data_IF_118644423945
#
_entry.id   IF_118644423945
#
_cell.length_a   1.000
_cell.length_b   1.000
_cell.length_c   1.000
_cell.angle_alpha   90.00
_cell.angle_beta   90.00
_cell.angle_gamma   90.00
#
_symmetry.space_group_name_H-M   'P 1'
#
loop_
_entity.id
_entity.type
_entity.pdbx_description
1 polymer ?
#
# COMPACT_ATOMS: atom_id res chain seq x y z
N UNK A 1 -22.25 13.27 -16.33
CA UNK A 1 -21.56 13.97 -15.06
C UNK A 1 -21.58 15.34 -15.34
N UNK A 2 -21.47 16.56 -15.33
CA UNK A 2 -20.75 17.58 -15.21
C UNK A 2 -19.55 17.68 -15.12
N UNK A 3 -17.92 17.49 -15.46
CA UNK A 3 -17.09 18.34 -14.58
C UNK A 3 -16.83 19.49 -14.52
N UNK A 4 -16.44 19.92 -13.67
CA UNK A 4 -16.92 21.55 -13.14
C UNK A 4 -15.32 22.32 -13.63
N UNK A 5 -14.11 21.27 -12.82
CA UNK A 5 -13.01 21.41 -12.80
C UNK A 5 -11.74 20.25 -13.04
N UNK A 6 -10.67 20.40 -13.38
CA UNK A 6 -9.90 19.06 -13.12
C UNK A 6 -8.13 19.27 -13.03
N UNK A 7 -7.64 18.59 -11.97
CA UNK A 7 -6.36 18.63 -11.74
C UNK A 7 -5.41 18.48 -12.58
N UNK A 8 -4.61 18.52 -12.74
CA UNK A 8 -3.15 19.00 -13.49
C UNK A 8 -1.62 17.52 -13.42
N UNK A 9 -2.33 17.22 -12.34
CA UNK A 9 -1.20 15.67 -11.84
C UNK A 9 -1.74 14.82 -12.65
N UNK A 10 -0.52 13.87 -13.20
CA UNK A 10 -0.49 12.66 -13.87
C UNK A 10 -1.31 11.35 -12.92
N UNK A 11 -2.16 10.79 -13.88
CA UNK A 11 -2.57 9.52 -13.40
C UNK A 11 -1.90 8.14 -13.72
N UNK A 12 -1.41 7.50 -12.45
CA UNK A 12 -0.17 6.39 -12.80
C UNK A 12 -0.73 5.18 -12.94
N UNK A 13 -1.92 5.01 -12.81
CA UNK A 13 -2.78 3.89 -13.09
C UNK A 13 -4.32 3.87 -13.78
N UNK A 14 -4.29 3.10 -14.78
CA UNK A 14 -5.78 2.84 -15.18
C UNK A 14 -6.81 2.96 -14.22
N UNK A 15 -8.13 3.58 -14.28
CA UNK A 15 -9.02 3.46 -13.39
C UNK A 15 -10.43 2.90 -14.55
N UNK A 16 -10.33 1.88 -15.53
CA UNK A 16 -10.71 1.56 -15.81
C UNK A 16 -11.05 0.07 -15.37
N UNK A 17 -12.80 -0.12 -14.47
CA UNK A 17 -13.03 -1.35 -13.65
C UNK A 17 -12.74 -2.54 -14.63
N UNK A 18 -13.17 -2.28 -16.28
CA UNK A 18 -13.36 -3.45 -17.00
C UNK A 18 -11.66 -4.22 -17.25
N UNK A 19 -10.73 -3.60 -17.80
CA UNK A 19 -9.68 -4.09 -17.68
C UNK A 19 -8.96 -4.84 -16.31
N UNK A 20 -9.68 -4.11 -15.37
CA UNK A 20 -9.30 -4.85 -13.74
C UNK A 20 -10.25 -6.28 -13.52
N UNK A 21 -11.30 -6.29 -14.09
CA UNK A 21 -12.09 -7.71 -13.85
C UNK A 21 -11.50 -8.55 -14.85
N UNK A 22 -10.92 -8.29 -16.32
CA UNK A 22 -10.60 -8.96 -17.33
C UNK A 22 -9.50 -9.89 -16.23
N UNK A 23 -8.03 -9.61 -15.19
CA UNK A 23 -7.42 -9.84 -14.49
C UNK A 23 -8.07 -10.39 -13.12
N UNK A 24 -9.34 -10.32 -12.52
CA UNK A 24 -9.72 -10.70 -11.38
C UNK A 24 -10.43 -11.99 -11.87
N UNK A 25 -11.02 -12.36 -13.33
CA UNK A 25 -11.26 -13.31 -13.78
C UNK A 25 -10.87 -14.78 -13.74
N UNK A 26 -9.48 -14.06 -13.97
CA UNK A 26 -8.57 -15.32 -14.48
C UNK A 26 -7.92 -15.99 -13.11
N UNK A 27 -7.69 -14.92 -11.91
CA UNK A 27 -7.07 -15.48 -10.85
C UNK A 27 -8.15 -16.71 -9.86
N UNK A 28 -7.44 -17.52 -9.92
CA UNK A 28 -7.82 -18.76 -9.01
C UNK A 28 -8.10 -18.64 -7.90
N UNK A 29 -9.73 -19.07 -7.70
CA UNK A 29 -10.05 -19.16 -6.42
C UNK A 29 -9.79 -20.21 -5.47
N UNK A 30 -8.98 -21.62 -5.83
CA UNK A 30 -8.55 -22.90 -5.35
C UNK A 30 -7.89 -22.49 -4.06
N UNK A 31 -8.13 -23.14 -3.08
CA UNK A 31 -7.37 -23.31 -1.62
C UNK A 31 -5.95 -24.05 -1.26
N UNK A 32 -5.49 -23.16 -2.17
CA UNK A 32 -4.36 -24.38 -2.44
C UNK A 32 -2.86 -23.62 -1.52
N UNK A 33 -2.16 -24.55 -1.12
CA UNK A 33 -0.83 -23.83 0.12
C UNK A 33 -0.45 -22.73 -1.08
N UNK A 34 -0.41 -21.71 -0.41
CA UNK A 34 0.79 -20.23 -0.64
C UNK A 34 1.88 -19.80 -0.75
N UNK A 35 2.09 -20.37 0.93
CA UNK A 35 3.30 -20.46 1.57
C UNK A 35 4.73 -20.57 0.69
N UNK A 36 5.13 -19.56 0.49
CA UNK A 36 6.56 -18.85 0.21
C UNK A 36 7.59 -18.22 0.80
N UNK A 37 8.70 -18.05 0.46
CA UNK A 37 9.50 -17.02 1.20
C UNK A 37 9.08 -15.44 0.55
N UNK A 38 10.04 -14.77 1.21
CA UNK A 38 9.48 -13.48 0.26
C UNK A 38 10.48 -13.03 -0.55
N UNK A 39 11.35 -13.87 -0.83
CA UNK A 39 12.49 -13.84 -2.43
C UNK A 39 11.73 -14.55 -3.29
N UNK A 40 10.95 -15.32 -3.25
CA UNK A 40 10.13 -16.09 -4.43
C UNK A 40 9.12 -14.97 -4.33
N UNK A 41 8.06 -14.57 -3.41
CA UNK A 41 7.11 -13.47 -3.49
C UNK A 41 7.58 -12.48 -4.56
N UNK A 42 8.41 -11.56 -4.21
CA UNK A 42 9.26 -10.91 -4.81
C UNK A 42 9.66 -10.96 -6.33
N UNK A 43 10.14 -12.38 -6.41
CA UNK A 43 10.46 -12.12 -7.79
C UNK A 43 9.35 -12.78 -8.52
N UNK A 44 8.38 -13.27 -8.29
CA UNK A 44 7.15 -14.27 -9.17
C UNK A 44 6.02 -13.20 -9.18
N UNK A 45 5.89 -12.16 -8.18
CA UNK A 45 4.76 -11.07 -8.92
C UNK A 45 5.33 -9.46 -8.25
N UNK A 46 6.13 -9.36 -8.34
CA UNK A 46 6.49 -8.17 -8.52
C UNK A 46 7.65 -7.57 -9.87
N UNK A 47 7.04 -6.87 -10.71
CA UNK A 47 8.13 -6.82 -12.37
C UNK A 47 8.47 -5.19 -12.04
N UNK A 48 9.66 -4.84 -12.75
CA UNK A 48 9.60 -3.38 -12.98
C UNK A 48 9.05 -3.05 -14.00
N UNK A 49 8.22 -1.56 -13.23
CA UNK A 49 7.31 -0.59 -14.26
C UNK A 49 6.01 -0.90 -13.61
N UNK A 50 5.84 -2.04 -13.08
CA UNK A 50 4.74 -2.28 -11.99
C UNK A 50 4.31 -0.94 -11.10
N UNK A 51 2.90 -1.28 -10.58
CA UNK A 51 2.29 -0.35 -9.70
C UNK A 51 2.27 -1.18 -8.32
N UNK A 52 3.18 -0.76 -7.24
CA UNK A 52 3.08 -1.76 -6.21
C UNK A 52 2.77 -0.38 -4.93
N UNK A 53 2.22 -0.79 -4.04
CA UNK A 53 1.26 -0.50 -2.93
C UNK A 53 1.37 -1.33 -1.35
N UNK A 54 2.23 -0.83 -0.66
CA UNK A 54 1.94 -1.06 1.35
C UNK A 54 0.71 -0.81 1.50
N UNK A 55 0.53 -1.32 2.78
CA UNK A 55 -0.24 -1.32 3.73
C UNK A 55 0.50 -0.94 4.95
N UNK A 56 -0.42 -0.92 5.99
CA UNK A 56 -0.06 -0.17 7.25
C UNK A 56 -0.29 1.22 7.75
N UNK A 57 0.87 1.44 8.45
CA UNK A 57 0.71 3.30 8.59
C UNK A 57 2.01 3.31 9.49
N UNK A 58 2.46 4.07 8.69
CA UNK A 58 3.94 5.26 9.21
C UNK A 58 5.00 3.64 9.59
N UNK A 59 4.90 3.41 10.87
CA UNK A 59 5.54 2.33 11.57
C UNK A 59 5.08 1.28 11.92
N UNK A 60 3.43 1.03 11.92
CA UNK A 60 2.83 0.37 12.29
C UNK A 60 2.54 -0.77 11.04
N UNK A 61 2.43 -2.21 11.34
CA UNK A 61 2.72 -2.76 10.33
C UNK A 61 2.83 -2.95 8.62
N UNK A 62 3.91 -1.67 8.57
CA UNK A 62 4.64 -1.65 7.40
C UNK A 62 5.13 -3.51 6.82
N UNK A 63 5.09 -3.94 5.33
CA UNK A 63 5.27 -5.24 5.53
C UNK A 63 7.06 -4.57 5.20
N UNK A 64 8.10 -4.51 5.87
CA UNK A 64 9.46 -4.17 5.77
C UNK A 64 10.26 -5.35 5.10
N UNK A 65 10.32 -6.48 5.26
CA UNK A 65 10.98 -7.32 5.05
C UNK A 65 10.86 -7.50 3.49
N UNK A 66 9.50 -7.06 2.71
CA UNK A 66 9.11 -6.96 1.34
C UNK A 66 9.94 -5.93 1.01
N UNK A 67 9.67 -4.59 1.66
CA UNK A 67 10.23 -3.30 0.90
C UNK A 67 12.01 -3.83 1.08
N UNK A 68 12.51 -4.59 1.76
CA UNK A 68 14.27 -4.80 2.02
C UNK A 68 14.58 -5.88 0.20
N UNK A 69 13.53 -6.66 0.27
CA UNK A 69 13.41 -7.32 -0.49
C UNK A 69 13.69 -6.46 -2.39
N UNK A 70 12.69 -6.08 -1.97
CA UNK A 70 12.75 -4.90 -3.60
C UNK A 70 13.96 -4.38 -3.59
N UNK A 71 14.73 -3.89 -2.76
CA UNK A 71 15.89 -3.66 -2.77
C UNK A 71 17.34 -4.64 -3.09
N UNK A 72 16.86 -5.56 -2.85
CA UNK A 72 18.06 -6.68 -2.89
C UNK A 72 17.98 -7.19 -4.10
N UNK A 73 16.66 -7.47 -4.47
CA UNK A 73 16.26 -7.65 -6.24
C UNK A 73 16.24 -6.41 -7.40
N UNK A 74 17.05 -5.67 -6.60
CA UNK A 74 17.11 -4.13 -7.68
C UNK A 74 15.85 -3.89 -8.40
N UNK A 75 15.16 -3.79 -7.93
CA UNK A 75 13.59 -3.44 -8.48
C UNK A 75 13.78 -1.98 -8.93
N UNK A 76 13.22 -1.87 -10.40
CA UNK A 76 13.70 0.02 -10.65
C UNK A 76 12.15 0.18 -11.65
N UNK A 77 11.81 1.32 -11.94
CA UNK A 77 10.66 1.91 -12.25
C UNK A 77 8.99 1.50 -11.93
N UNK A 78 8.80 0.96 -10.81
CA UNK A 78 7.99 1.27 -9.73
C UNK A 78 6.78 2.46 -10.03
N UNK A 79 5.63 2.51 -10.23
CA UNK A 79 4.51 3.31 -9.77
C UNK A 79 4.43 2.96 -8.27
N UNK A 80 4.07 4.00 -7.40
CA UNK A 80 4.15 4.01 -5.68
C UNK A 80 2.93 4.39 -4.99
N UNK A 81 1.97 3.84 -4.51
CA UNK A 81 0.87 4.18 -3.86
C UNK A 81 1.80 5.04 -2.43
N UNK A 82 1.92 6.26 -2.19
CA UNK A 82 2.53 6.78 -1.16
C UNK A 82 1.50 6.79 0.40
N UNK A 83 0.63 5.91 0.47
CA UNK A 83 -0.49 6.09 1.14
C UNK A 83 -0.18 6.36 2.51
N UNK A 84 0.54 7.06 3.23
CA UNK A 84 0.90 7.08 4.64
C UNK A 84 1.73 6.33 4.69
N UNK A 85 2.70 5.75 3.96
CA UNK A 85 4.33 5.19 3.82
C UNK A 85 4.96 6.11 4.59
N UNK A 86 6.13 5.54 5.33
CA UNK A 86 6.63 6.67 6.05
C UNK A 86 8.13 5.70 6.55
N UNK A 87 7.82 5.00 6.85
CA UNK A 87 9.29 4.02 7.34
C UNK A 87 9.89 3.17 6.07
N UNK A 88 8.83 2.83 5.56
CA UNK A 88 8.48 2.37 4.08
C UNK A 88 9.27 3.12 3.07
N UNK A 89 8.35 3.54 2.86
CA UNK A 89 9.07 4.78 1.74
C UNK A 89 10.40 5.12 2.17
N UNK A 90 10.81 5.73 2.93
CA UNK A 90 12.28 5.72 3.27
C UNK A 90 13.21 4.69 2.55
N UNK A 91 12.77 3.44 3.00
CA UNK A 91 13.23 2.41 2.66
C UNK A 91 13.39 2.07 1.36
N UNK A 92 12.54 2.10 0.26
CA UNK A 92 12.28 2.28 -0.84
C UNK A 92 12.93 3.70 -1.73
N UNK A 93 12.95 4.71 -1.10
CA UNK A 93 13.91 5.88 -1.39
C UNK A 93 15.44 5.51 -1.64
N UNK A 94 15.28 4.69 -0.50
CA UNK A 94 17.16 4.26 -0.29
C UNK A 94 17.17 3.59 -1.70
N UNK A 95 16.78 2.47 -2.08
CA UNK A 95 16.99 1.74 -3.48
C UNK A 95 16.63 2.78 -4.62
N UNK A 96 15.85 3.75 -4.86
CA UNK A 96 15.26 4.44 -5.94
C UNK A 96 14.35 3.21 -6.78
N UNK A 97 13.83 2.71 -5.63
CA UNK A 97 12.66 1.55 -6.63
C UNK A 97 11.85 2.10 -7.58
N UNK A 98 11.12 3.17 -6.95
CA UNK A 98 10.24 3.69 -7.98
C UNK A 98 10.17 5.42 -8.08
N UNK A 99 9.79 5.36 -9.76
CA UNK A 99 10.28 7.05 -10.50
C UNK A 99 8.32 7.69 -10.46
N UNK A 100 7.49 6.43 -9.38
CA UNK A 100 6.51 7.60 -10.47
C UNK A 100 5.50 7.12 -8.69
N UNK A 101 5.00 8.35 -8.10
CA UNK A 101 4.35 8.26 -6.61
C UNK A 101 3.12 8.85 -6.76
N UNK A 102 2.27 8.39 -6.18
CA UNK A 102 0.86 9.45 -6.28
C UNK A 102 1.10 8.86 -4.18
N UNK A 103 1.51 10.71 -4.21
CA UNK A 103 2.09 10.83 -2.98
C UNK A 103 0.83 12.12 -1.85
N UNK A 104 0.67 10.86 -0.78
CA UNK A 104 0.08 11.85 0.33
C UNK A 104 1.23 12.17 1.68
N UNK A 105 0.75 11.14 2.44
CA UNK A 105 1.99 11.87 4.11
C UNK A 105 2.84 10.44 3.60
N UNK A 106 4.20 11.38 3.14
CA UNK A 106 5.26 10.14 3.08
C UNK A 106 6.61 10.32 3.91
N UNK A 107 6.75 11.56 4.03
CA UNK A 107 8.50 12.30 4.12
C UNK A 107 8.60 12.14 5.50
N UNK A 108 7.26 12.32 6.23
CA UNK A 108 7.35 12.48 7.84
C UNK A 108 7.19 11.12 8.37
N UNK A 109 8.79 11.30 9.48
CA UNK A 109 8.67 9.50 10.42
C UNK A 109 7.88 10.40 11.76
N UNK A 110 6.90 10.35 11.61
CA UNK A 110 5.81 11.18 12.88
C UNK A 110 6.89 12.16 14.20
N UNK A 111 7.13 11.79 15.14
CA UNK A 111 7.88 12.28 15.83
C UNK A 111 9.43 12.12 15.67
N UNK A 112 9.97 11.88 14.95
CA UNK A 112 11.42 11.68 14.46
C UNK A 112 11.79 12.63 13.21
N UNK A 113 10.71 13.17 12.84
CA UNK A 113 11.23 14.65 12.27
C UNK A 113 11.13 13.87 10.63
N UNK A 114 12.18 14.71 9.63
CA UNK A 114 11.89 14.31 7.99
C UNK A 114 12.82 13.24 7.81
N UNK A 115 12.42 12.31 6.97
CA UNK A 115 13.66 11.82 6.49
C UNK A 115 14.07 12.19 5.52
N UNK A 116 15.64 12.38 5.80
CA UNK A 116 16.84 12.89 5.11
C UNK A 116 17.15 12.43 3.29
N UNK A 117 16.45 10.90 3.69
CA UNK A 117 16.98 10.02 2.42
C UNK A 117 15.91 10.18 1.57
N UNK A 118 14.65 10.00 2.19
CA UNK A 118 13.49 10.47 1.05
C UNK A 118 13.38 12.29 0.80
N UNK A 119 13.73 13.28 1.50
CA UNK A 119 13.91 14.40 1.23
C UNK A 119 14.60 14.72 -0.29
N UNK A 120 15.69 13.86 0.07
CA UNK A 120 16.97 13.82 -1.08
C UNK A 120 16.28 13.31 -2.36
N UNK A 121 15.71 12.02 -2.07
CA UNK A 121 15.16 11.40 -3.92
C UNK A 121 13.74 12.29 -4.61
N UNK A 122 13.07 12.81 -3.43
CA UNK A 122 11.59 13.99 -3.93
C UNK A 122 12.44 15.09 -4.46
N UNK A 123 13.66 15.76 -3.97
CA UNK A 123 14.26 17.06 -4.65
C UNK A 123 15.03 16.32 -5.21
N UNK A 124 15.52 15.08 -5.77
CA UNK A 124 15.95 15.06 -7.00
C UNK A 124 15.67 15.52 -8.19
N UNK A 125 13.91 15.32 -8.57
CA UNK A 125 13.47 15.84 -9.38
C UNK A 125 13.62 14.23 -10.49
N UNK A 126 13.70 13.29 -9.91
CA UNK A 126 13.79 12.25 -10.33
C UNK A 126 12.70 11.08 -10.29
N UNK A 127 11.68 11.78 -9.68
CA UNK A 127 10.22 11.00 -9.32
C UNK A 127 9.24 12.26 -10.10
N UNK A 128 8.10 11.61 -10.71
CA UNK A 128 6.99 11.80 -10.99
C UNK A 128 5.77 12.04 -9.61
N UNK A 129 5.20 12.98 -9.26
CA UNK A 129 4.58 12.95 -8.33
C UNK A 129 3.17 13.03 -8.92
N UNK A 130 1.87 12.35 -8.30
CA UNK A 130 0.69 13.24 -8.08
C UNK A 130 0.57 13.60 -6.60
N UNK A 131 -0.40 14.65 -6.15
CA UNK A 131 -0.26 14.46 -4.64
C UNK A 131 -2.42 14.40 -4.32
N UNK A 132 -2.26 13.61 -3.46
CA UNK A 132 -3.18 12.97 -2.82
C UNK A 132 -3.45 13.45 -0.90
N UNK A 133 -4.77 13.56 -0.89
CA UNK A 133 -4.95 13.72 0.30
C UNK A 133 -4.68 11.79 0.59
N UNK A 134 -4.85 11.57 2.41
CA UNK A 134 -4.63 10.34 2.71
C UNK A 134 -6.43 9.92 2.40
N UNK A 135 -7.19 10.36 2.72
CA UNK A 135 -8.26 10.03 2.74
C UNK A 135 -8.70 10.08 0.93
N UNK A 136 -8.53 10.60 0.36
CA UNK A 136 -8.45 10.16 -1.15
C UNK A 136 -7.72 8.65 -1.64
N UNK A 137 -6.67 8.88 -1.25
CA UNK A 137 -5.83 7.85 -1.74
C UNK A 137 -6.85 6.52 -0.92
N UNK A 138 -6.75 6.59 0.38
CA UNK A 138 -8.21 5.37 0.53
C UNK A 138 -9.48 4.95 -0.35
N UNK A 139 -10.03 5.95 -0.60
CA UNK A 139 -11.18 6.46 -1.42
C UNK A 139 -10.96 5.81 -2.61
N UNK A 140 -9.62 5.80 -3.52
CA UNK A 140 -9.61 5.23 -4.73
C UNK A 140 -9.10 3.70 -4.51
N UNK A 141 -8.64 3.37 -3.14
CA UNK A 141 -8.31 1.80 -3.05
C UNK A 141 -9.47 1.10 -3.02
N UNK A 142 -11.02 2.04 -2.68
CA UNK A 142 -12.59 1.59 -1.86
C UNK A 142 -12.72 1.82 -3.28
N UNK A 143 -12.83 2.28 -4.17
CA UNK A 143 -13.62 2.53 -5.59
C UNK A 143 -13.66 1.51 -6.35
N UNK A 144 -12.00 0.96 -6.01
CA UNK A 144 -11.33 -0.27 -7.08
C UNK A 144 -11.42 -1.59 -6.05
N UNK A 145 -11.67 -1.52 -4.92
CA UNK A 145 -12.58 -2.99 -4.09
C UNK A 145 -13.73 -2.76 -4.46
N UNK A 146 -14.86 -1.70 -4.90
CA UNK A 146 -16.38 -1.76 -5.15
C UNK A 146 -16.29 -2.13 -6.42
N UNK A 147 -15.26 -2.18 -7.55
CA UNK A 147 -15.43 -2.17 -8.69
C UNK A 147 -15.77 -1.22 -9.56
N UNK A 148 -15.62 0.11 -9.30
CA UNK A 148 -16.60 1.79 -10.08
C UNK A 148 -14.68 2.14 -10.16
N UNK A 149 -14.81 3.02 -11.65
CA UNK A 149 -14.23 3.56 -12.08
C UNK A 149 -13.53 4.98 -10.88
N UNK A 150 -14.46 5.33 -10.45
CA UNK A 150 -13.98 6.70 -9.43
C UNK A 150 -14.85 6.47 -8.36
N UNK A 151 -14.49 7.30 -6.92
CA UNK A 151 -15.01 7.46 -5.63
C UNK A 151 -14.96 9.17 -5.53
N UNK A 152 -15.54 9.20 -4.96
CA UNK A 152 -16.34 10.61 -4.57
C UNK A 152 -16.29 11.08 -3.04
N UNK A 153 -15.54 12.05 -3.04
CA UNK A 153 -15.02 13.01 -1.89
C UNK A 153 -15.17 14.02 -1.95
N UNK A 154 -15.25 15.14 -0.60
CA UNK A 154 -15.42 16.65 -0.56
C UNK A 154 -13.72 16.63 -0.30
N UNK A 155 -12.87 16.01 0.07
CA UNK A 155 -11.53 15.99 0.11
C UNK A 155 -11.09 16.62 -0.88
N UNK A 156 -9.21 17.54 -0.90
CA UNK A 156 -8.88 18.13 -1.50
C UNK A 156 -9.68 19.37 -2.15
N UNK A 157 -10.78 19.65 -2.46
CA UNK A 157 -10.96 20.63 -3.38
C UNK A 157 -11.14 22.23 -2.74
N UNK A 158 -10.39 22.96 -3.67
CA UNK A 158 -10.38 24.21 -2.94
C UNK A 158 -8.78 24.56 -2.52
N UNK A 159 -8.07 23.24 -2.62
CA UNK A 159 -6.82 23.08 -2.14
C UNK A 159 -6.07 22.75 -3.40
N UNK A 160 -4.32 22.97 -3.11
CA UNK A 160 -3.18 22.85 -4.80
C UNK A 160 -3.15 21.39 -4.66
N UNK A 161 -3.36 20.55 -3.33
CA UNK A 161 -3.40 19.09 -3.47
C UNK A 161 -4.62 18.91 -4.82
N UNK A 162 -5.61 19.72 -4.67
CA UNK A 162 -6.54 19.24 -5.81
C UNK A 162 -5.92 19.06 -7.60
N UNK A 163 -5.38 20.52 -7.15
CA UNK A 163 -4.32 20.86 -8.23
C UNK A 163 -3.34 20.35 -8.60
N UNK A 164 -2.91 19.57 -8.40
CA UNK A 164 -1.52 19.01 -8.26
C UNK A 164 -2.42 17.31 -8.35
N UNK A 165 -3.29 17.01 -7.93
CA UNK A 165 -4.00 15.40 -8.49
C UNK A 165 -4.30 15.34 -10.23
N UNK A 166 -4.76 13.74 -10.06
CA UNK A 166 -5.54 13.39 -11.06
C UNK A 166 -6.86 13.75 -11.22
N UNK A 167 -7.57 14.47 -9.93
CA UNK A 167 -9.12 14.27 -9.67
C UNK A 167 -9.32 15.48 -10.36
N UNK A 168 -11.08 15.45 -10.60
CA UNK A 168 -12.25 16.36 -11.20
C UNK A 168 -12.82 16.53 -10.38
N UNK A 169 -12.99 17.84 -9.80
CA UNK A 169 -14.43 17.97 -9.68
C UNK A 169 -15.64 18.41 -10.41
N UNK A 170 -16.58 17.80 -10.00
CA UNK A 170 -17.84 17.01 -10.57
C UNK A 170 -19.41 17.59 -9.75
N UNK A 171 -20.20 17.98 -10.57
CA UNK A 171 -21.56 18.00 -10.23
C UNK A 171 -22.47 17.01 -9.86
N UNK A 172 -22.92 17.02 -8.08
CA UNK A 172 -23.51 15.57 -7.94
C UNK A 172 -25.39 15.84 -8.44
N UNK A 173 -25.19 15.10 -9.47
CA UNK A 173 -26.81 15.07 -9.86
C UNK A 173 -27.78 15.03 -9.63
N UNK A 174 -27.98 14.58 -8.29
CA UNK A 174 -29.19 14.87 -6.94
C UNK A 174 -28.83 16.05 -6.27
N UNK A 175 -28.27 16.40 -5.99
CA UNK A 175 -28.00 17.49 -4.85
C UNK A 175 -27.71 18.83 -5.74
N UNK A 176 -26.75 19.28 -6.65
CA UNK A 176 -26.16 20.22 -7.41
C UNK A 176 -24.72 20.59 -6.51
N UNK A 177 -24.95 19.73 -5.56
CA UNK A 177 -23.16 20.17 -4.75
C UNK A 177 -22.24 19.67 -5.53
N UNK A 178 -20.90 20.70 -5.59
CA UNK A 178 -19.53 19.85 -5.88
C UNK A 178 -19.02 19.10 -5.23
N UNK A 179 -18.56 18.15 -5.98
CA UNK A 179 -17.72 16.96 -5.34
C UNK A 179 -16.79 16.58 -6.17
N UNK A 180 -15.44 15.84 -5.70
CA UNK A 180 -14.39 15.37 -6.00
C UNK A 180 -14.22 13.98 -5.97
N UNK A 181 -14.28 13.95 -7.54
CA UNK A 181 -14.08 12.66 -8.40
C UNK A 181 -12.87 12.65 -8.29
N UNK A 182 -12.24 10.72 -7.44
CA UNK A 182 -11.00 10.42 -7.57
C UNK A 182 -11.18 9.09 -8.25
N UNK A 183 -10.03 8.54 -9.05
CA UNK A 183 -10.26 7.63 -9.70
C UNK A 183 -9.42 6.76 -9.40
N UNK A 184 -10.06 5.15 -9.27
CA UNK A 184 -9.92 3.93 -8.43
C UNK A 184 -8.79 3.41 -8.76
N UNK A 185 -7.70 2.93 -8.17
CA UNK A 185 -6.74 2.67 -7.78
C UNK A 185 -6.65 0.86 -7.91
N UNK A 186 -6.26 0.25 -8.76
CA UNK A 186 -5.86 -1.23 -8.54
C UNK A 186 -4.32 -1.79 -8.68
N UNK A 187 -3.52 -1.62 -7.70
CA UNK A 187 -2.34 -1.76 -7.78
C UNK A 187 -2.16 -3.47 -8.28
N UNK A 188 -1.08 -3.56 -8.94
CA UNK A 188 -0.40 -4.69 -9.81
C UNK A 188 -0.11 -5.65 -8.22
N UNK A 189 0.45 -5.23 -7.75
CA UNK A 189 1.14 -5.65 -6.23
C UNK A 189 0.90 -5.44 -5.13
N UNK A 190 0.34 -5.31 -4.11
CA UNK A 190 0.23 -4.87 -2.84
C UNK A 190 0.95 -5.54 -1.69
N UNK A 191 1.58 -5.23 -0.71
CA UNK A 191 2.20 -5.88 0.55
C UNK A 191 1.56 -5.44 1.80
N UNK A 192 1.13 -6.41 2.88
CA UNK A 192 0.44 -6.02 4.04
C UNK A 192 1.29 -6.74 4.64
N UNK A 193 1.24 -6.42 6.09
CA UNK A 193 1.86 -7.13 7.58
C UNK A 193 0.33 -7.44 8.15
N UNK A 194 0.55 -8.84 8.53
CA UNK A 194 -0.47 -9.29 9.45
C UNK A 194 -0.24 -10.28 11.31
N UNK A 195 -0.62 -10.22 12.13
CA UNK A 195 -0.04 -10.77 13.25
C UNK A 195 -0.79 -12.49 13.07
N UNK A 196 -0.99 -12.86 12.13
CA UNK A 196 -1.77 -14.56 11.66
C UNK A 196 -2.04 -14.92 10.80
N UNK A 197 -1.52 -15.50 10.31
CA UNK A 197 -2.46 -16.13 8.78
C UNK A 197 -2.02 -17.55 8.63
N UNK A 198 -2.88 -18.65 7.32
CA UNK A 198 -2.98 -19.82 7.26
C UNK A 198 -2.43 -20.23 5.88
N UNK A 199 -2.31 -21.15 6.06
CA UNK A 199 -1.52 -21.58 4.35
C UNK A 199 -2.33 -21.38 3.43
N UNK A 200 -3.47 -20.97 3.34
CA UNK A 200 -4.41 -21.08 2.20
C UNK A 200 -4.88 -19.12 1.70
N UNK A 201 -4.29 -18.39 2.91
CA UNK A 201 -5.03 -16.92 2.35
C UNK A 201 -5.59 -16.41 3.59
N UNK A 202 -6.16 -17.42 3.97
CA UNK A 202 -6.85 -16.08 5.53
C UNK A 202 -5.50 -15.90 6.26
N UNK A 203 -6.44 -14.79 6.52
CA UNK A 203 -5.46 -13.50 7.84
C UNK A 203 -6.12 -12.48 8.80
N UNK A 204 -5.23 -12.11 10.02
CA UNK A 204 -5.60 -11.69 11.09
C UNK A 204 -4.87 -10.74 11.15
N UNK A 205 -5.16 -9.47 11.40
CA UNK A 205 -4.22 -8.11 11.89
C UNK A 205 -5.26 -8.02 13.07
N UNK A 206 -4.33 -7.30 14.13
CA UNK A 206 -4.83 -6.61 15.96
C UNK A 206 -4.77 -5.42 15.22
N UNK A 207 -5.21 -4.54 16.01
CA UNK A 207 -5.65 -2.82 15.96
C UNK A 207 -5.71 -2.40 14.95
N UNK A 208 -5.06 -1.25 14.18
CA UNK A 208 -5.39 -0.46 13.10
C UNK A 208 -5.57 -0.90 11.73
N UNK A 209 -6.32 -0.73 11.39
CA UNK A 209 -6.76 -1.70 10.01
C UNK A 209 -6.14 -0.14 8.91
N UNK A 210 -6.22 1.17 9.10
CA UNK A 210 -6.17 2.46 7.73
C UNK A 210 -6.85 1.70 6.67
N UNK A 211 -5.86 1.45 5.59
CA UNK A 211 -6.97 0.78 4.67
C UNK A 211 -5.95 -0.19 4.04
N UNK A 212 -6.12 -1.17 4.46
CA UNK A 212 -5.49 -2.68 4.87
C UNK A 212 -6.68 -3.62 4.06
N UNK A 213 -7.70 -3.00 4.43
CA UNK A 213 -8.82 -3.90 3.72
C UNK A 213 -9.63 -3.32 2.38
N UNK A 214 -8.86 -2.19 1.87
CA UNK A 214 -9.61 -1.75 0.77
C UNK A 214 -8.41 -2.07 0.09
N UNK A 215 -7.24 -1.99 0.41
CA UNK A 215 -6.31 -2.24 -0.56
C UNK A 215 -6.27 -3.81 -0.82
N UNK A 216 -6.13 -4.96 0.07
CA UNK A 216 -6.17 -6.20 -0.11
C UNK A 216 -7.49 -6.53 -1.26
N UNK A 217 -8.82 -5.72 -1.50
CA UNK A 217 -9.82 -5.89 -2.23
C UNK A 217 -9.32 -5.28 -3.58
N UNK A 218 -8.33 -4.13 -3.75
CA UNK A 218 -8.23 -3.47 -4.85
C UNK A 218 -6.67 -4.17 -5.52
N UNK A 219 -5.72 -4.77 -4.85
CA UNK A 219 -5.09 -5.45 -5.34
C UNK A 219 -5.06 -7.07 -6.65
N UNK A 220 -4.22 -6.38 -7.26
CA UNK A 220 -4.86 -7.69 -8.53
C UNK A 220 -3.48 -8.82 -7.96
N UNK A 221 -2.52 -8.56 -7.41
CA UNK A 221 -1.80 -9.66 -6.65
C UNK A 221 -1.23 -8.98 -4.94
N UNK A 222 -1.48 -9.66 -4.16
CA UNK A 222 -1.17 -9.46 -2.58
C UNK A 222 -0.30 -10.23 -2.08
N UNK A 223 1.00 -9.76 -1.50
CA UNK A 223 1.64 -10.71 -0.42
C UNK A 223 1.49 -9.91 1.05
N UNK A 224 0.71 -11.14 1.84
CA UNK A 224 0.84 -10.79 2.97
C UNK A 224 1.98 -11.16 3.72
N UNK A 225 3.08 -10.57 4.46
CA UNK A 225 3.95 -11.10 6.12
C UNK A 225 3.31 -11.28 6.97
N UNK A 226 3.39 -12.16 8.02
CA UNK A 226 3.11 -12.68 8.96
C UNK A 226 3.87 -13.22 10.18
N UNK A 227 3.84 -12.75 11.56
CA UNK A 227 4.34 -13.21 12.52
C UNK A 227 4.49 -14.25 12.80
N UNK A 228 2.93 -15.42 12.52
CA UNK A 228 2.79 -16.59 13.20
C UNK A 228 2.15 -17.20 12.06
N UNK A 229 2.83 -18.46 11.29
CA UNK A 229 1.61 -19.53 10.26
C UNK A 229 0.42 -19.99 11.57
N UNK A 230 -0.88 -20.79 11.13
CA UNK A 230 -1.24 -21.05 11.98
C UNK A 230 -2.15 -22.07 11.24
N UNK A 231 -2.45 -22.98 11.71
CA UNK A 231 -3.29 -24.07 10.95
C UNK A 231 -4.59 -24.20 10.17
N UNK A 232 -5.24 -23.34 10.94
CA UNK A 232 -6.46 -22.58 10.75
C UNK A 232 -6.51 -21.36 11.70
N UNK A 233 -7.17 -19.96 10.39
CA UNK A 233 -7.49 -18.87 11.13
C UNK A 233 -9.18 -19.05 11.28
N UNK A 234 -9.27 -19.58 12.60
CA UNK A 234 -10.52 -19.67 13.36
C UNK A 234 -11.92 -18.42 13.00
N UNK A 235 -11.33 -17.52 12.11
CA UNK A 235 -12.45 -15.93 12.45
C UNK A 235 -13.48 -16.22 11.09
N UNK A 236 -14.66 -15.96 11.15
CA UNK A 236 -15.51 -15.94 10.20
C UNK A 236 -15.50 -14.45 9.66
N UNK A 237 -14.34 -13.75 9.83
CA UNK A 237 -14.09 -12.37 8.72
C UNK A 237 -13.30 -12.97 8.07
N UNK A 238 -12.59 -13.93 7.63
CA UNK A 238 -10.97 -14.11 6.90
C UNK A 238 -11.54 -14.26 5.33
N UNK A 239 -11.12 -13.10 4.22
CA UNK A 239 -11.81 -13.13 3.25
C UNK A 239 -10.33 -13.36 2.28
N UNK A 240 -10.55 -14.66 1.43
CA UNK A 240 -8.86 -14.48 0.14
C UNK A 240 -8.09 -13.79 0.36
N UNK A 241 -6.95 -14.21 0.72
CA UNK A 241 -5.89 -13.24 0.68
C UNK A 241 -4.58 -14.49 0.15
N UNK A 242 -3.29 -13.76 -0.50
CA UNK A 242 -1.92 -14.48 -0.79
C UNK A 242 -1.16 -13.79 0.29
N UNK A 243 -0.61 -15.45 1.05
CA UNK A 243 0.47 -15.00 2.06
C UNK A 243 1.91 -15.94 1.87
N UNK A 244 2.70 -15.05 2.20
CA UNK A 244 4.67 -15.46 1.99
C UNK A 244 4.73 -15.23 3.12
N UNK A 245 5.72 -15.98 3.60
CA UNK A 245 5.96 -16.43 5.07
C UNK A 245 7.57 -16.03 5.10
N UNK A 246 7.91 -14.88 5.93
CA UNK A 246 9.66 -15.43 6.65
C UNK A 246 9.25 -16.17 7.91
N UNK A 247 9.90 -16.79 8.11
CA UNK A 247 9.88 -17.26 9.43
C UNK A 247 10.89 -16.89 9.79
N UNK A 248 10.65 -15.41 10.69
CA UNK A 248 12.07 -15.24 11.77
C UNK A 248 12.11 -16.56 12.48
N UNK A 249 13.24 -17.41 11.89
CA UNK A 249 13.83 -18.08 13.09
C UNK A 249 14.00 -18.03 14.10
N UNK A 250 13.23 -18.27 15.16
CA UNK A 250 13.66 -18.80 16.79
C UNK A 250 14.90 -19.06 16.67
N UNK A 251 15.98 -18.40 17.03
CA UNK A 251 17.19 -18.43 17.61
C UNK A 251 17.22 -19.01 18.57
N UNK A 252 17.67 -19.87 18.89
CA UNK A 252 18.09 -20.93 20.23
C UNK A 252 19.87 -19.98 19.81
N UNK A 253 20.01 -19.67 21.09
CA UNK A 253 21.35 -19.23 21.65
C UNK A 253 21.72 -17.61 21.11
N UNK A 254 21.88 -17.17 22.15
CA UNK A 254 22.87 -15.36 21.96
C UNK A 254 22.76 -15.06 21.24
N UNK A 255 21.96 -13.90 20.51
CA UNK A 255 22.74 -12.58 19.75
C UNK A 255 21.68 -11.45 20.16
N UNK A 256 22.48 -10.27 20.76
CA UNK A 256 22.52 -9.49 21.30
C UNK A 256 21.83 -8.11 20.60
N UNK A 257 20.93 -7.72 20.35
CA UNK A 257 20.28 -6.42 19.31
C UNK A 257 20.63 -6.24 18.24
N UNK A 258 19.36 -6.69 17.58
CA UNK A 258 19.10 -5.67 15.84
C UNK A 258 17.80 -5.40 15.77
N UNK A 259 17.37 -4.39 16.96
CA UNK A 259 15.71 -3.79 16.76
C UNK A 259 15.66 -3.47 15.11
N UNK A 260 14.41 -4.08 15.00
CA UNK A 260 13.95 -3.25 13.61
C UNK A 260 13.02 -2.84 14.35
N UNK A 261 12.99 -1.19 13.73
CA UNK A 261 11.98 0.01 14.76
C UNK A 261 10.34 -0.02 14.67
N UNK A 262 9.77 -1.30 13.80
CA UNK A 262 8.47 -1.52 13.86
C UNK A 262 7.62 -1.61 14.80
N UNK A 263 6.68 -1.35 15.40
CA UNK A 263 5.86 -1.09 16.57
C UNK A 263 4.40 -2.65 15.92
N UNK A 264 4.37 -3.56 16.31
CA UNK A 264 3.01 -4.71 16.28
C UNK A 264 1.63 -4.12 17.39
N UNK A 265 2.20 -3.20 17.69
CA UNK A 265 1.11 -2.71 19.30
C UNK A 265 -0.08 -3.95 19.33
N UNK A 266 -0.56 -3.74 20.26
CA UNK A 266 -0.83 -3.15 21.53
C UNK A 266 0.31 -2.83 22.48
N UNK A 267 1.26 -3.63 22.59
CA UNK A 267 2.30 -3.75 23.67
C UNK A 267 3.37 -3.17 23.67
N UNK A 268 3.94 -3.51 22.61
CA UNK A 268 5.57 -2.65 21.84
C UNK A 268 5.41 -1.18 21.66
N UNK A 269 5.61 -0.73 22.78
CA UNK A 269 6.44 0.66 22.04
C UNK A 269 7.69 0.93 21.48
N UNK A 270 7.70 1.69 20.74
CA UNK A 270 9.18 1.85 19.98
C UNK A 270 10.24 2.21 21.29
N UNK A 271 11.30 1.58 20.65
CA UNK A 271 12.41 1.83 21.42
C UNK A 271 12.59 3.09 21.88
N UNK A 272 12.39 4.02 22.67
CA UNK A 272 13.32 5.00 23.98
C UNK A 272 14.52 4.77 23.99
N UNK A 273 15.61 4.86 23.51
CA UNK A 273 17.01 5.01 24.11
C UNK A 273 17.01 6.69 24.22
N UNK A 274 17.19 7.42 25.34
CA UNK A 274 17.38 8.62 25.81
C UNK A 274 18.94 8.61 25.27
#
# INVERSE_FOLDING_TARGET
>A
MRVLDEGKGPLFMDPDPDKAREFFRSKSRAMVDKRMSVKEAVERFVTDGCYFATGGFGANRIPTAVCHELLRQGRRGLGFSGHTTTHDFQILCAGKVFDRLDAAYIVGLEARGLSPNARRYMQSGEVQVADWSNYALAARLRAAGEGVSYGLTRSMLGTDTFTRSAAKAVECPFTGKTLCAVPALWPDVAAIHVHYADKFGNAVYKGISVADHELSRAAKHLIITTERIVDEVLSRAAKHLIITTERIVDSPTAATRATCPTSTSPTRSTSRSG
#
